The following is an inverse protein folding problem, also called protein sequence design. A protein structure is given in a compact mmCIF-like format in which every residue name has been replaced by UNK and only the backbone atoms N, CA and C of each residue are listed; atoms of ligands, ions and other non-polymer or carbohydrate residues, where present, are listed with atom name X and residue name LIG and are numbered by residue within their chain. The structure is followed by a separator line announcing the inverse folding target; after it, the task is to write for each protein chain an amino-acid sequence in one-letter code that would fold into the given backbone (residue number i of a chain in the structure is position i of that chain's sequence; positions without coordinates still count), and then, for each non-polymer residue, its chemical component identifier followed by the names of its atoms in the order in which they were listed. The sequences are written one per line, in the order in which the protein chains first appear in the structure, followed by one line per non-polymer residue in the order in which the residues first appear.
data_IF_285643174012
#
_entry.id   IF_285643174012
#
_cell.length_a   1.000
_cell.length_b   1.000
_cell.length_c   1.000
_cell.angle_alpha   90.00
_cell.angle_beta   90.00
_cell.angle_gamma   90.00
#
_symmetry.space_group_name_H-M   'P 1'
#
loop_
_entity.id
_entity.type
_entity.pdbx_description
1 polymer ?
#
# COMPACT_ATOMS: atom_id res chain seq x y z
N UNK A 1 10.48 -23.87 11.91
CA UNK A 1 11.49 -23.75 12.73
C UNK A 1 11.61 -22.17 11.95
N UNK A 2 11.82 -21.11 13.57
CA UNK A 2 12.21 -19.98 13.46
C UNK A 2 13.61 -19.39 12.72
N UNK A 3 13.94 -18.67 11.93
CA UNK A 3 14.93 -17.94 11.95
C UNK A 3 15.72 -16.58 12.40
N UNK A 4 14.86 -16.23 13.43
CA UNK A 4 15.68 -15.21 14.30
C UNK A 4 15.80 -16.16 15.60
N UNK A 5 16.30 -15.11 16.59
CA UNK A 5 16.75 -15.70 17.80
C UNK A 5 15.18 -15.16 18.61
N UNK A 6 14.91 -15.86 19.66
CA UNK A 6 13.88 -14.87 20.15
C UNK A 6 14.07 -13.21 20.54
N UNK A 7 12.51 -12.78 20.10
CA UNK A 7 12.50 -11.30 20.21
C UNK A 7 11.97 -10.99 20.78
N UNK A 8 11.99 -9.43 21.80
CA UNK A 8 10.25 -9.06 22.07
C UNK A 8 9.94 -8.27 21.05
N UNK A 9 9.09 -8.63 20.43
CA UNK A 9 8.07 -7.18 19.41
C UNK A 9 7.34 -6.69 19.97
N UNK A 10 7.12 -5.39 19.45
CA UNK A 10 5.79 -4.54 19.92
C UNK A 10 5.06 -4.65 18.68
N UNK A 11 3.75 -5.20 18.67
CA UNK A 11 2.54 -4.94 17.46
C UNK A 11 1.82 -3.68 17.45
N UNK A 12 2.42 -2.46 16.55
CA UNK A 12 1.84 -1.52 16.45
C UNK A 12 0.66 -1.14 16.08
N UNK A 13 -0.40 -1.48 16.27
CA UNK A 13 -2.15 -1.13 15.67
C UNK A 13 -2.62 -0.59 16.26
N UNK A 14 -4.16 -0.42 15.47
CA UNK A 14 -5.03 0.69 16.03
C UNK A 14 -4.96 2.29 15.00
N UNK A 15 -4.54 2.79 16.12
CA UNK A 15 -4.62 4.61 15.57
C UNK A 15 -5.87 5.37 15.24
N UNK A 16 -5.99 6.14 14.40
CA UNK A 16 -7.10 7.11 14.27
C UNK A 16 -7.81 7.27 12.90
N UNK A 17 -6.93 6.52 11.89
CA UNK A 17 -7.60 6.59 10.29
C UNK A 17 -8.96 5.70 10.36
N UNK A 18 -9.22 5.89 9.27
CA UNK A 18 -10.14 5.13 8.86
C UNK A 18 -10.43 3.53 8.32
N UNK A 19 -8.83 3.30 8.39
CA UNK A 19 -8.87 1.42 8.18
C UNK A 19 -8.26 1.59 9.59
N UNK A 20 -8.66 1.93 10.73
CA UNK A 20 -8.44 1.26 12.37
C UNK A 20 -8.83 0.25 12.41
N UNK A 21 -9.90 -0.60 11.99
CA UNK A 21 -10.44 -1.94 12.21
C UNK A 21 -9.49 -2.87 11.07
N UNK A 22 -8.89 -2.61 9.89
CA UNK A 22 -8.15 -3.73 9.59
C UNK A 22 -6.90 -3.56 10.41
N UNK A 23 -6.45 -1.98 10.78
CA UNK A 23 -4.51 -2.22 11.30
C UNK A 23 -5.26 -3.42 12.48
N UNK A 24 -6.25 -3.34 13.31
CA UNK A 24 -6.41 -3.99 14.52
C UNK A 24 -6.47 -5.08 13.73
N UNK A 25 -6.89 -5.73 13.07
CA UNK A 25 -7.12 -7.26 12.73
C UNK A 25 -5.62 -7.61 12.20
N UNK A 26 -4.88 -7.10 11.40
CA UNK A 26 -3.52 -6.94 10.97
C UNK A 26 -2.47 -7.41 12.20
N UNK A 27 -2.67 -5.94 13.24
CA UNK A 27 -1.97 -6.55 14.21
C UNK A 27 -1.87 -7.56 14.98
N UNK A 28 -3.46 -7.72 15.71
CA UNK A 28 -3.57 -9.17 15.98
C UNK A 28 -3.19 -10.59 15.05
N UNK A 29 -3.40 -10.62 13.65
CA UNK A 29 -2.67 -11.61 13.23
C UNK A 29 -1.59 -11.98 13.10
N UNK A 30 -0.53 -10.94 12.66
CA UNK A 30 0.32 -10.26 13.15
C UNK A 30 1.20 -11.23 14.72
N UNK A 31 0.48 -10.50 15.83
CA UNK A 31 0.54 -10.97 16.82
C UNK A 31 0.81 -12.55 17.56
N UNK A 32 -0.40 -12.87 16.94
CA UNK A 32 -0.30 -14.50 16.88
C UNK A 32 0.87 -15.27 16.48
N UNK A 33 0.64 -14.90 14.72
CA UNK A 33 1.56 -15.71 14.13
C UNK A 33 3.54 -15.60 14.90
N UNK A 34 3.26 -14.12 15.74
CA UNK A 34 4.68 -14.58 16.20
C UNK A 34 5.00 -15.02 17.53
N UNK A 35 3.51 -14.94 18.39
CA UNK A 35 3.79 -15.97 19.65
C UNK A 35 3.70 -17.16 19.08
N UNK A 36 3.02 -17.27 18.35
CA UNK A 36 3.26 -18.98 17.84
C UNK A 36 4.56 -19.65 17.45
N UNK A 37 5.49 -18.72 16.87
CA UNK A 37 6.88 -18.88 16.97
C UNK A 37 7.47 -18.89 17.80
N UNK A 38 7.31 -18.39 18.92
CA UNK A 38 7.81 -18.36 19.84
C UNK A 38 8.49 -16.88 20.57
N UNK A 39 8.28 -15.84 19.74
CA UNK A 39 8.46 -14.45 20.19
C UNK A 39 7.85 -13.96 21.23
N UNK A 40 8.14 -13.59 22.33
CA UNK A 40 7.69 -12.46 23.28
C UNK A 40 6.99 -11.04 22.72
N UNK A 41 5.99 -11.08 22.73
CA UNK A 41 5.05 -9.76 21.74
C UNK A 41 4.00 -9.16 23.23
N UNK A 42 3.99 -7.57 22.55
CA UNK A 42 3.56 -6.81 23.09
C UNK A 42 2.49 -5.64 22.36
N UNK A 43 1.24 -6.24 22.24
CA UNK A 43 0.02 -5.29 21.52
C UNK A 43 0.11 -3.84 22.02
N UNK A 44 0.40 -3.10 20.76
CA UNK A 44 0.04 -1.66 21.43
C UNK A 44 -0.82 -1.34 20.13
N UNK A 45 -2.05 -0.63 21.05
CA UNK A 45 -3.11 0.31 20.06
C UNK A 45 -3.14 1.43 20.17
N UNK A 46 -2.25 1.83 19.23
CA UNK A 46 -1.49 3.49 19.15
C UNK A 46 -2.60 4.12 19.37
N UNK A 47 -2.27 4.92 20.52
CA UNK A 47 -2.76 6.63 20.70
C UNK A 47 -1.58 7.92 20.74
N UNK A 48 -1.92 8.72 21.39
CA UNK A 48 -0.60 10.06 21.54
C UNK A 48 0.41 9.86 22.62
N UNK A 49 0.40 8.39 23.16
CA UNK A 49 1.68 8.37 24.24
C UNK A 49 2.36 7.03 23.53
N UNK A 50 1.87 6.76 22.54
CA UNK A 50 3.28 5.38 21.98
C UNK A 50 4.38 5.78 21.96
N UNK A 51 4.81 6.62 21.94
CA UNK A 51 6.20 6.87 22.17
C UNK A 51 6.60 6.62 23.35
N UNK A 52 5.96 6.76 24.70
CA UNK A 52 6.65 6.55 26.18
C UNK A 52 6.62 5.21 25.87
N UNK A 53 5.23 4.36 25.55
CA UNK A 53 4.55 2.96 25.60
C UNK A 53 6.05 2.12 24.85
N UNK A 54 6.56 2.56 23.87
CA UNK A 54 7.57 1.95 22.70
C UNK A 54 8.70 2.01 23.94
N UNK A 55 8.75 3.55 24.67
CA UNK A 55 10.48 3.46 25.59
C UNK A 55 10.16 2.30 26.90
N UNK A 56 8.56 2.26 27.49
CA UNK A 56 8.97 1.66 28.40
C UNK A 56 9.21 0.30 28.75
N UNK A 57 8.30 -0.12 27.15
CA UNK A 57 7.89 -1.64 26.83
C UNK A 57 9.51 -2.02 26.55
N UNK A 58 10.37 -1.31 25.78
CA UNK A 58 12.19 -1.46 25.29
C UNK A 58 11.76 -3.18 24.75
N UNK A 59 11.05 -2.73 23.16
CA UNK A 59 11.15 -4.23 22.34
C UNK A 59 12.55 -3.86 21.38
N UNK A 60 13.00 -5.37 20.94
CA UNK A 60 13.75 -5.51 19.81
C UNK A 60 13.23 -4.58 19.18
N UNK A 61 12.17 -4.70 18.62
CA UNK A 61 11.96 -4.76 16.94
C UNK A 61 10.34 -3.64 16.93
N UNK A 62 9.67 -2.76 16.75
CA UNK A 62 8.56 -2.57 16.35
C UNK A 62 8.09 -3.46 15.17
N UNK A 63 7.10 -3.85 15.11
CA UNK A 63 5.82 -4.43 13.92
C UNK A 63 5.04 -3.52 13.62
N UNK A 64 5.29 -2.68 12.53
CA UNK A 64 4.30 -1.52 12.22
C UNK A 64 3.00 -2.28 11.29
N UNK A 65 2.01 -2.28 11.82
CA UNK A 65 0.43 -2.51 11.38
C UNK A 65 -0.46 -1.66 11.44
N UNK A 66 0.02 -0.81 11.24
CA UNK A 66 -0.92 0.55 10.89
C UNK A 66 -1.15 0.58 10.08
N UNK A 67 -2.41 1.36 9.28
CA UNK A 67 -2.74 1.94 8.15
C UNK A 67 -2.95 2.78 7.84
N UNK A 68 -3.20 3.83 6.88
CA UNK A 68 -3.40 5.29 6.84
C UNK A 68 -2.41 6.04 7.67
N UNK A 69 -3.17 7.64 7.63
CA UNK A 69 -2.32 8.18 8.49
C UNK A 69 -2.89 8.02 10.01
N UNK A 70 -1.33 7.87 11.16
CA UNK A 70 -0.42 8.34 10.77
C UNK A 70 0.95 7.45 10.21
N UNK A 71 0.46 5.76 10.19
CA UNK A 71 1.04 4.89 10.20
C UNK A 71 1.67 4.55 8.61
N UNK A 72 1.43 5.52 7.83
CA UNK A 72 1.93 5.50 6.49
C UNK A 72 2.64 6.24 5.85
N UNK A 73 2.57 7.42 6.79
CA UNK A 73 2.79 8.74 6.01
C UNK A 73 3.93 9.20 6.41
N UNK A 74 4.83 8.72 7.48
CA UNK A 74 6.27 8.86 7.70
C UNK A 74 6.32 9.51 9.38
N UNK A 75 4.95 9.67 9.86
CA UNK A 75 4.28 10.62 10.89
C UNK A 75 5.12 9.39 12.48
N UNK A 76 4.61 8.14 12.29
CA UNK A 76 5.36 7.07 12.92
C UNK A 76 6.28 6.45 13.09
N UNK A 77 6.48 6.58 11.44
CA UNK A 77 8.06 6.31 11.13
C UNK A 77 9.56 7.12 12.04
N UNK A 78 9.06 8.82 11.36
CA UNK A 78 9.91 9.47 12.48
C UNK A 78 9.79 9.68 13.62
N UNK A 79 8.75 8.80 14.60
CA UNK A 79 9.09 9.23 15.93
C UNK A 79 9.43 7.59 16.27
N UNK A 80 9.62 6.61 15.87
CA UNK A 80 10.77 5.84 15.85
C UNK A 80 12.00 5.74 16.04
N UNK A 81 12.12 6.57 14.65
CA UNK A 81 14.26 7.26 14.47
C UNK A 81 14.49 7.78 15.32
N UNK A 82 13.45 8.69 16.03
CA UNK A 82 13.81 9.70 17.31
C UNK A 82 13.89 8.75 18.35
N UNK A 83 13.01 7.87 18.48
CA UNK A 83 13.60 7.18 20.02
C UNK A 83 14.60 6.04 19.44
N UNK A 84 15.04 5.63 18.36
CA UNK A 84 16.43 4.64 18.51
C UNK A 84 15.37 3.05 18.40
N UNK A 85 14.35 2.64 18.31
CA UNK A 85 13.64 1.73 17.87
C UNK A 85 13.86 1.38 16.38
N UNK A 86 14.50 -0.40 16.45
CA UNK A 86 13.99 -1.09 14.90
C UNK A 86 12.55 -1.25 14.50
N UNK A 87 12.13 -0.82 13.51
CA UNK A 87 10.76 -0.96 13.51
C UNK A 87 11.05 -1.44 11.75
N UNK A 88 9.77 -2.43 11.27
CA UNK A 88 9.38 -2.85 9.84
C UNK A 88 9.13 -1.85 9.10
N UNK A 89 8.92 -2.69 7.69
CA UNK A 89 8.88 -1.78 6.69
C UNK A 89 9.28 -0.36 6.21
N UNK A 90 8.98 0.45 5.41
CA UNK A 90 9.31 1.87 4.78
C UNK A 90 9.72 2.88 5.60
N UNK A 91 10.76 3.70 5.98
CA UNK A 91 11.25 4.61 6.80
C UNK A 91 10.23 5.82 6.16
N UNK A 92 10.87 7.00 7.13
CA UNK A 92 10.36 8.41 7.06
C UNK A 92 9.80 8.55 5.20
N UNK A 93 11.18 9.08 5.06
CA UNK A 93 11.11 9.85 3.38
C UNK A 93 10.68 9.16 2.67
N UNK A 94 10.62 7.58 2.56
CA UNK A 94 9.91 6.37 1.66
C UNK A 94 8.33 6.71 1.52
N UNK A 95 7.82 6.87 2.63
CA UNK A 95 6.57 6.92 3.23
C UNK A 95 5.77 8.05 2.77
N UNK A 96 6.58 9.20 3.30
CA UNK A 96 6.10 10.80 2.38
C UNK A 96 5.88 10.72 1.58
N UNK A 97 7.19 10.55 0.24
CA UNK A 97 6.65 9.71 -0.89
C UNK A 97 5.77 9.10 -1.40
N UNK A 98 5.72 8.04 -0.88
CA UNK A 98 4.27 7.00 -1.61
C UNK A 98 3.51 7.69 -1.04
N UNK A 99 2.78 7.85 -0.57
CA UNK A 99 1.45 8.10 0.16
C UNK A 99 0.78 9.00 -0.90
N UNK A 100 2.25 10.42 -1.54
CA UNK A 100 1.63 11.20 -2.26
C UNK A 100 1.83 10.77 -3.74
N UNK A 101 0.71 11.14 -4.37
CA UNK A 101 0.55 10.40 -5.65
C UNK A 101 1.73 11.95 -7.13
N UNK A 102 1.59 12.49 -6.09
CA UNK A 102 2.56 13.82 -7.46
C UNK A 102 3.93 13.27 -7.12
N UNK A 103 4.58 13.19 -5.94
CA UNK A 103 5.67 12.65 -5.60
C UNK A 103 6.16 11.20 -6.01
N UNK A 104 5.17 10.13 -5.83
CA UNK A 104 5.72 9.02 -6.96
C UNK A 104 5.70 9.31 -8.00
N UNK A 105 4.88 9.47 -8.71
CA UNK A 105 5.10 9.90 -10.19
C UNK A 105 6.15 11.07 -10.62
N UNK A 106 6.55 11.51 -9.55
CA UNK A 106 8.23 12.24 -9.93
C UNK A 106 9.02 11.43 -10.01
N UNK A 107 9.05 10.69 -8.70
CA UNK A 107 10.14 9.61 -8.83
C UNK A 107 10.21 8.44 -9.22
N UNK A 108 9.09 8.01 -10.31
CA UNK A 108 8.87 6.60 -10.91
C UNK A 108 8.85 6.63 -12.55
N UNK A 109 8.43 8.12 -12.74
CA UNK A 109 8.19 8.55 -14.24
C UNK A 109 9.08 8.68 -15.30
N UNK A 110 10.07 9.15 -14.26
CA UNK A 110 11.27 9.06 -15.32
C UNK A 110 12.43 8.03 -15.31
N UNK A 111 12.11 7.22 -14.80
CA UNK A 111 12.69 6.08 -14.55
C UNK A 111 12.20 4.91 -15.52
N UNK A 112 11.15 5.33 -16.70
CA UNK A 112 10.35 4.93 -17.82
C UNK A 112 9.14 3.42 -16.71
N UNK A 113 8.61 4.11 -15.73
CA UNK A 113 7.83 3.32 -14.85
C UNK A 113 6.52 3.81 -15.79
N UNK A 114 5.22 3.09 -16.33
CA UNK A 114 4.00 4.10 -16.79
C UNK A 114 3.38 3.89 -15.80
N UNK A 115 2.69 5.70 -15.65
CA UNK A 115 1.37 5.47 -14.68
C UNK A 115 0.50 6.76 -15.80
N UNK A 116 -0.74 6.83 -15.05
CA UNK A 116 -1.60 8.14 -15.75
C UNK A 116 -0.78 8.96 -15.83
N UNK A 117 -1.26 9.55 -16.67
CA UNK A 117 -1.08 11.27 -16.95
C UNK A 117 -1.85 11.95 -15.67
N UNK A 118 -1.62 13.18 -15.55
CA UNK A 118 -3.08 13.66 -14.89
C UNK A 118 -2.39 15.32 -14.44
N UNK A 119 -2.92 15.99 -13.18
CA UNK A 119 -2.23 17.40 -12.79
C UNK A 119 -3.27 17.44 -11.38
N UNK A 120 -2.71 17.97 -10.55
CA UNK A 120 -3.60 18.32 -9.35
C UNK A 120 -4.36 19.42 -9.95
N UNK A 121 -5.66 19.37 -9.60
CA UNK A 121 -6.70 20.37 -9.68
C UNK A 121 -7.05 20.85 -8.35
N UNK A 122 -7.69 22.16 -8.30
CA UNK A 122 -8.42 23.11 -7.73
C UNK A 122 -9.66 22.12 -7.30
N UNK A 123 -10.58 22.04 -6.33
CA UNK A 123 -11.83 21.49 -6.25
C UNK A 123 -12.82 22.66 -7.10
N UNK A 124 -12.57 23.96 -6.53
CA UNK A 124 -13.45 24.99 -7.32
C UNK A 124 -13.24 25.07 -8.70
N UNK A 125 -12.20 24.31 -9.43
CA UNK A 125 -12.05 24.69 -10.91
C UNK A 125 -12.51 23.93 -11.48
N UNK A 126 -12.96 22.81 -11.24
CA UNK A 126 -14.23 21.45 -11.03
C UNK A 126 -15.64 22.00 -11.81
N UNK A 127 -16.03 22.85 -11.08
CA UNK A 127 -17.46 23.41 -11.62
C UNK A 127 -17.25 24.80 -12.93
N UNK A 128 -15.95 25.28 -12.84
CA UNK A 128 -15.91 26.05 -14.44
C UNK A 128 -15.32 25.52 -15.62
N UNK A 129 -15.28 23.83 -15.53
CA UNK A 129 -14.98 22.99 -16.89
C UNK A 129 -14.44 21.72 -16.48
N UNK A 130 -14.11 20.85 -17.12
CA UNK A 130 -13.23 19.64 -17.11
C UNK A 130 -11.91 19.96 -17.15
N UNK A 131 -11.39 19.51 -16.15
CA UNK A 131 -9.71 19.59 -16.11
C UNK A 131 -9.03 18.76 -17.11
N UNK A 132 -9.47 17.25 -17.52
CA UNK A 132 -8.95 16.49 -18.52
C UNK A 132 -10.42 16.28 -19.37
N UNK A 133 -10.42 15.35 -20.29
CA UNK A 133 -11.24 14.54 -21.70
C UNK A 133 -12.16 13.51 -20.50
N UNK A 134 -13.05 13.48 -20.51
CA UNK A 134 -13.76 12.50 -19.71
C UNK A 134 -13.83 11.17 -20.57
N UNK A 135 -13.67 9.83 -20.00
CA UNK A 135 -13.42 10.01 -18.65
C UNK A 135 -12.55 9.91 -17.89
N UNK A 136 -12.57 10.30 -16.56
CA UNK A 136 -11.23 11.04 -15.89
C UNK A 136 -11.41 10.76 -14.23
N UNK A 137 -10.87 10.41 -13.41
CA UNK A 137 -10.48 10.14 -11.98
C UNK A 137 -10.54 11.26 -11.21
N UNK A 138 -10.94 11.56 -10.54
CA UNK A 138 -10.33 12.54 -9.41
C UNK A 138 -10.10 11.74 -7.86
N UNK A 139 -8.97 11.38 -7.52
CA UNK A 139 -8.89 11.67 -6.23
C UNK A 139 -7.90 12.31 -5.06
N UNK A 140 -8.26 12.44 -3.86
CA UNK A 140 -7.25 12.91 -2.96
C UNK A 140 -5.35 12.27 -3.41
N UNK A 141 -4.79 13.43 -3.17
CA UNK A 141 -3.56 13.46 -3.53
C UNK A 141 -2.54 12.33 -2.59
N UNK A 142 -3.17 12.59 -1.03
CA UNK A 142 -2.49 11.76 0.23
C UNK A 142 -3.01 11.11 0.68
N UNK A 143 -4.15 10.65 0.16
CA UNK A 143 -5.52 9.60 0.55
C UNK A 143 -4.88 8.12 0.41
N UNK A 144 -4.89 7.18 0.68
CA UNK A 144 -5.33 5.63 1.13
C UNK A 144 -6.25 5.17 0.62
N UNK A 145 -6.06 3.62 0.20
CA UNK A 145 -7.82 3.12 0.60
C UNK A 145 -8.74 3.41 -0.49
N UNK A 146 -8.31 3.68 -1.58
CA UNK A 146 -9.41 4.51 -2.37
C UNK A 146 -10.45 5.62 -1.70
N UNK A 147 -10.40 6.14 -0.81
CA UNK A 147 -10.68 7.06 0.13
C UNK A 147 -11.05 8.53 -0.96
N UNK A 148 -12.57 8.74 -1.36
CA UNK A 148 -12.54 10.21 -1.80
C UNK A 148 -12.14 9.37 -3.60
N UNK A 149 -12.29 9.08 -4.04
CA UNK A 149 -12.39 8.55 -4.98
C UNK A 149 -13.17 8.64 -6.25
N UNK A 150 -13.28 9.80 -7.51
CA UNK A 150 -14.86 9.64 -8.17
C UNK A 150 -14.48 9.36 -9.82
N UNK A 151 -15.14 9.16 -10.24
CA UNK A 151 -14.81 8.53 -11.30
C UNK A 151 -15.87 9.87 -12.21
N UNK A 152 -15.57 10.62 -13.39
CA UNK A 152 -16.37 11.46 -13.90
C UNK A 152 -16.60 11.16 -15.32
N UNK A 153 -17.74 10.11 -15.22
CA UNK A 153 -18.11 9.68 -16.76
C UNK A 153 -18.20 10.32 -17.68
N UNK A 154 -18.41 10.02 -19.15
CA UNK A 154 -18.64 10.41 -20.11
C UNK A 154 -19.81 10.66 -20.30
N UNK A 155 -20.75 10.56 -20.02
CA UNK A 155 -22.45 10.40 -19.89
C UNK A 155 -22.75 11.69 -18.86
N UNK A 156 -21.92 12.33 -18.09
CA UNK A 156 -22.08 13.16 -17.18
C UNK A 156 -22.53 12.74 -15.69
N UNK A 157 -22.35 11.64 -15.05
CA UNK A 157 -22.70 11.55 -13.87
C UNK A 157 -23.18 12.41 -12.67
N UNK A 158 -22.09 13.69 -12.56
CA UNK A 158 -21.73 14.95 -12.05
C UNK A 158 -22.04 16.23 -12.27
N UNK A 159 -23.04 16.27 -13.49
CA UNK A 159 -23.48 17.08 -14.16
C UNK A 159 -22.18 17.46 -15.43
N UNK A 160 -21.91 18.22 -16.85
CA UNK A 160 -20.91 18.94 -17.53
C UNK A 160 -21.32 20.45 -17.77
N UNK A 161 -20.31 21.32 -17.19
CA UNK A 161 -19.21 20.66 -16.08
C UNK A 161 -19.99 20.30 -14.98
N UNK A 162 -18.46 20.20 -13.61
CA UNK A 162 -19.65 19.30 -12.25
C UNK A 162 -20.17 20.13 -11.95
N UNK A 163 -21.61 20.17 -11.74
CA UNK A 163 -22.51 20.34 -11.02
C UNK A 163 -21.99 21.30 -9.74
N UNK A 164 -22.58 22.24 -9.20
CA UNK A 164 -22.20 23.02 -7.64
C UNK A 164 -22.95 22.10 -6.88
N UNK A 165 -24.52 21.30 -7.35
CA UNK A 165 -25.29 20.60 -6.15
C UNK A 165 -24.77 18.88 -6.52
N UNK A 166 -23.72 18.89 -7.13
CA UNK A 166 -23.30 17.42 -7.04
C UNK A 166 -22.65 17.31 -6.13
N UNK A 167 -22.60 15.83 -5.22
CA UNK A 167 -21.92 15.37 -4.26
C UNK A 167 -20.64 14.42 -4.68
N UNK A 168 -19.58 14.77 -4.36
CA UNK A 168 -18.16 14.08 -4.32
C UNK A 168 -16.90 14.37 -3.66
N UNK A 169 -15.29 13.97 -3.73
CA UNK A 169 -14.48 14.38 -2.89
C UNK A 169 -14.09 15.66 -2.78
N UNK A 170 -14.70 16.32 -3.99
CA UNK A 170 -14.35 17.63 -4.32
C UNK A 170 -14.88 18.59 -3.05
N UNK A 171 -15.70 17.76 -2.43
CA UNK A 171 -16.53 19.23 -1.32
C UNK A 171 -15.12 19.10 0.35
N UNK A 172 -14.77 17.70 0.17
CA UNK A 172 -14.06 17.50 1.45
C UNK A 172 -12.36 18.10 1.44
N UNK A 173 -12.03 17.93 -0.10
CA UNK A 173 -10.40 18.41 -0.52
C UNK A 173 -10.34 19.54 -1.02
N UNK A 174 -9.15 20.46 -0.92
CA UNK A 174 -9.09 21.43 -1.47
C UNK A 174 -8.43 21.40 -2.81
N UNK A 175 -7.80 20.60 -2.92
CA UNK A 175 -6.98 20.27 -4.35
C UNK A 175 -7.17 18.39 -4.60
N UNK A 176 -7.12 17.93 -5.88
CA UNK A 176 -7.16 16.57 -6.03
C UNK A 176 -6.41 16.41 -7.33
N UNK A 177 -5.68 15.06 -6.99
CA UNK A 177 -4.89 14.34 -8.46
C UNK A 177 -6.61 14.22 -9.36
N UNK A 178 -5.87 14.98 -10.62
CA UNK A 178 -6.92 14.27 -12.23
C UNK A 178 -6.26 13.51 -12.72
N UNK A 179 -6.80 12.21 -13.15
CA UNK A 179 -6.08 11.71 -14.32
C UNK A 179 -6.92 10.96 -15.31
N UNK A 180 -6.96 10.67 -16.29
CA UNK A 180 -7.73 10.14 -17.36
C UNK A 180 -7.82 8.17 -16.55
N UNK A 181 -9.51 8.31 -17.10
CA UNK A 181 -9.64 6.74 -16.70
C UNK A 181 -9.18 6.07 -17.57
N UNK A 182 -8.44 5.28 -16.56
CA UNK A 182 -7.82 3.97 -17.31
C UNK A 182 -8.51 2.73 -17.34
N UNK A 183 -9.18 1.90 -18.45
CA UNK A 183 -9.83 0.56 -18.51
C UNK A 183 -9.33 -0.39 -18.37
N UNK A 184 -10.38 -1.27 -18.42
CA UNK A 184 -9.55 -2.89 -18.35
C UNK A 184 -9.44 -3.38 -16.55
N UNK A 185 -8.27 -4.20 -16.53
CA UNK A 185 -8.59 -5.00 -15.28
C UNK A 185 -7.70 -4.18 -14.36
N UNK A 186 -7.96 -4.64 -12.72
CA UNK A 186 -7.36 -4.06 -11.85
C UNK A 186 -6.68 -5.66 -11.48
N UNK A 187 -5.32 -5.06 -11.46
CA UNK A 187 -3.89 -6.14 -10.99
C UNK A 187 -3.28 -5.44 -9.97
N UNK A 188 -2.39 -6.29 -9.07
CA UNK A 188 -1.45 -5.93 -8.20
C UNK A 188 -0.63 -6.86 -7.90
N UNK A 189 0.94 -6.60 -7.55
CA UNK A 189 2.07 -7.19 -7.43
C UNK A 189 2.50 -6.97 -6.02
N UNK A 190 2.82 -8.03 -5.20
CA UNK A 190 3.51 -7.46 -4.42
C UNK A 190 5.09 -7.60 -4.04
N UNK A 191 6.29 -7.02 -3.50
CA UNK A 191 7.37 -7.26 -3.35
C UNK A 191 7.79 -7.82 -1.95
N UNK A 192 8.59 -8.66 -1.59
CA UNK A 192 9.32 -9.04 -0.05
C UNK A 192 10.68 -8.78 -0.17
N UNK A 193 11.38 -7.44 0.20
CA UNK A 193 12.99 -7.46 0.29
C UNK A 193 13.41 -7.12 -1.50
N UNK A 194 14.00 -8.26 -1.92
CA UNK A 194 14.40 -7.90 -3.06
C UNK A 194 13.70 -8.88 -4.44
N UNK A 195 12.64 -9.52 -4.33
CA UNK A 195 11.65 -10.21 -4.87
C UNK A 195 10.15 -9.95 -4.78
N UNK A 196 9.80 -9.56 -6.55
CA UNK A 196 8.76 -9.44 -6.05
C UNK A 196 8.04 -11.01 -6.30
N UNK A 197 7.08 -11.29 -5.83
CA UNK A 197 6.24 -12.08 -5.44
C UNK A 197 5.19 -13.10 -6.56
N UNK A 198 3.98 -12.59 -6.87
CA UNK A 198 3.17 -12.62 -7.61
C UNK A 198 2.02 -11.65 -8.46
N UNK A 199 1.21 -11.81 -9.18
CA UNK A 199 0.11 -10.91 -9.63
C UNK A 199 -1.19 -11.44 -9.26
N UNK A 200 -1.92 -10.53 -8.38
CA UNK A 200 -2.63 -11.16 -8.35
C UNK A 200 -3.84 -9.99 -9.01
N UNK A 201 -5.39 -10.83 -9.88
CA UNK A 201 -6.43 -9.94 -10.11
C UNK A 201 -7.35 -9.86 -9.52
N UNK A 202 -7.82 -8.48 -9.06
CA UNK A 202 -8.84 -7.89 -8.34
C UNK A 202 -9.81 -7.67 -9.14
N UNK A 203 -10.66 -8.70 -8.85
CA UNK A 203 -12.47 -8.66 -9.60
C UNK A 203 -13.44 -8.14 -8.78
N UNK A 204 -13.77 -7.03 -9.07
CA UNK A 204 -15.13 -6.37 -8.36
C UNK A 204 -16.60 -6.79 -8.51
N UNK A 205 -17.41 -7.05 -7.79
CA UNK A 205 -18.37 -7.74 -7.97
C UNK A 205 -19.32 -6.80 -8.47
N UNK A 206 -18.60 -5.35 -8.15
CA UNK A 206 -20.03 -4.50 -8.34
C UNK A 206 -18.79 -3.04 -9.18
N UNK A 207 -19.03 -3.03 -10.26
CA UNK A 207 -18.28 -2.32 -11.01
C UNK A 207 -16.72 -0.94 -11.09
N UNK A 208 -16.67 -1.27 -9.62
CA UNK A 208 -15.15 -0.64 -9.23
C UNK A 208 -14.81 -1.29 -7.80
N UNK A 209 -13.36 -1.20 -8.21
CA UNK A 209 -12.82 -1.59 -6.68
C UNK A 209 -12.72 -0.59 -5.38
N UNK A 210 -13.81 0.21 -4.81
CA UNK A 210 -13.82 1.10 -3.90
C UNK A 210 -13.40 0.47 -3.00
N UNK A 211 -13.82 1.30 -1.68
CA UNK A 211 -13.17 1.00 -0.04
C UNK A 211 -14.20 -0.11 -0.12
N UNK A 212 -15.41 -0.28 -0.32
CA UNK A 212 -16.70 -1.34 0.40
C UNK A 212 -16.18 -2.42 -0.14
N UNK A 213 -15.68 -2.20 -1.58
CA UNK A 213 -15.47 -3.37 -2.42
C UNK A 213 -13.99 -4.11 -1.77
N UNK A 214 -12.95 -3.47 -1.08
CA UNK A 214 -11.66 -3.84 -0.44
C UNK A 214 -11.77 -4.39 0.86
N UNK A 215 -13.24 -3.91 1.68
CA UNK A 215 -13.06 -4.05 2.89
C UNK A 215 -14.39 -4.97 3.30
N UNK A 216 -15.08 -5.38 2.50
CA UNK A 216 -16.48 -6.10 2.69
C UNK A 216 -16.10 -7.50 2.22
N UNK A 217 -16.29 -8.52 3.07
CA UNK A 217 -15.94 -9.73 2.32
C UNK A 217 -16.89 -10.16 1.24
N UNK A 218 -16.19 -10.90 0.80
CA UNK A 218 -17.01 -11.06 -0.61
C UNK A 218 -17.11 -10.49 -2.15
N UNK A 219 -17.10 -9.03 -1.81
CA UNK A 219 -17.72 -8.06 -3.02
C UNK A 219 -16.29 -8.20 -3.83
N UNK A 220 -14.95 -8.68 -3.78
CA UNK A 220 -13.73 -8.70 -4.44
C UNK A 220 -13.46 -10.19 -4.57
N UNK A 221 -13.14 -10.64 -6.14
CA UNK A 221 -12.96 -12.23 -6.26
C UNK A 221 -11.22 -11.63 -6.61
N UNK A 222 -10.46 -12.39 -5.59
CA UNK A 222 -9.05 -12.76 -5.80
C UNK A 222 -8.91 -13.75 -7.19
N UNK A 223 -7.42 -13.52 -8.11
CA UNK A 223 -7.59 -14.48 -8.35
C UNK A 223 -5.94 -14.74 -8.72
N UNK A 224 -5.48 -15.46 -7.88
CA UNK A 224 -3.88 -15.54 -7.83
C UNK A 224 -3.39 -16.79 -8.22
N UNK A 225 -2.54 -17.08 -9.03
CA UNK A 225 -2.06 -16.25 -9.79
C UNK A 225 -3.27 -15.26 -11.08
N UNK A 226 -3.10 -14.30 -11.06
CA UNK A 226 -3.73 -13.51 -12.41
C UNK A 226 -3.55 -14.16 -13.83
N UNK A 227 -4.52 -14.61 -14.19
CA UNK A 227 -4.95 -15.26 -15.34
C UNK A 227 -4.74 -14.43 -16.61
N UNK A 228 -3.41 -13.76 -16.98
CA UNK A 228 -3.26 -12.76 -18.08
C UNK A 228 -2.36 -13.29 -18.77
N UNK A 229 -1.69 -12.39 -19.73
CA UNK A 229 -0.57 -12.75 -20.72
C UNK A 229 0.72 -13.13 -19.82
N UNK A 230 1.49 -13.67 -20.11
CA UNK A 230 2.90 -13.77 -19.18
C UNK A 230 4.15 -12.43 -19.19
N UNK A 231 3.58 -11.66 -20.35
CA UNK A 231 4.54 -10.80 -20.70
C UNK A 231 3.45 -9.55 -19.48
N UNK A 232 2.05 -9.74 -20.10
CA UNK A 232 1.79 -8.57 -18.58
C UNK A 232 2.40 -8.81 -17.22
N UNK A 233 2.08 -10.05 -16.98
CA UNK A 233 2.93 -10.72 -15.69
C UNK A 233 4.04 -10.40 -15.76
N UNK A 234 4.80 -9.88 -16.36
CA UNK A 234 6.61 -9.80 -16.03
C UNK A 234 6.36 -8.65 -15.78
N UNK A 235 5.73 -7.85 -16.77
CA UNK A 235 6.08 -6.40 -16.46
C UNK A 235 5.28 -6.23 -15.39
N UNK A 236 4.71 -6.46 -14.79
CA UNK A 236 3.84 -6.00 -13.21
C UNK A 236 4.67 -6.25 -12.28
N UNK A 237 5.42 -7.47 -12.10
CA UNK A 237 6.50 -7.87 -10.96
C UNK A 237 7.68 -6.91 -11.43
N UNK A 238 8.01 -7.07 -12.59
CA UNK A 238 9.14 -5.91 -12.89
C UNK A 238 9.21 -4.06 -12.25
N UNK A 239 7.92 -3.41 -12.52
CA UNK A 239 7.33 -2.29 -12.50
C UNK A 239 7.44 -2.33 -10.89
N UNK A 240 6.43 -3.31 -10.68
CA UNK A 240 6.62 -3.40 -8.86
C UNK A 240 8.26 -3.32 -8.32
N UNK A 241 8.47 -4.32 -8.60
CA UNK A 241 10.33 -4.45 -8.14
C UNK A 241 10.95 -3.05 -8.48
N UNK A 242 10.91 -2.56 -9.42
CA UNK A 242 11.74 -1.33 -9.65
C UNK A 242 11.16 -0.27 -8.78
N UNK A 243 9.68 0.20 -8.56
CA UNK A 243 9.03 0.66 -7.81
C UNK A 243 9.32 0.80 -6.34
N UNK A 244 9.43 -0.14 -6.14
CA UNK A 244 10.23 -0.98 -4.63
C UNK A 244 11.40 -0.01 -4.42
N UNK A 245 12.65 -0.39 -5.38
CA UNK A 245 13.77 0.08 -5.18
C UNK A 245 14.04 1.36 -5.19
N UNK A 246 12.71 2.26 -6.32
CA UNK A 246 13.26 3.58 -6.85
C UNK A 246 12.56 4.24 -5.41
N UNK A 247 11.81 3.94 -4.76
CA UNK A 247 10.85 4.50 -3.40
C UNK A 247 11.94 4.58 -2.07
N UNK A 248 13.16 3.53 -2.26
CA UNK A 248 13.85 3.28 -1.24
C UNK A 248 12.59 2.64 -0.28
N UNK A 249 11.67 1.45 -0.61
CA UNK A 249 11.43 0.97 -0.27
C UNK A 249 11.88 -0.50 0.84
N UNK A 250 11.54 -0.49 1.89
CA UNK A 250 11.89 -1.88 2.97
C UNK A 250 10.70 -2.97 3.31
N UNK A 251 11.54 -4.26 3.41
CA UNK A 251 10.38 -5.03 4.07
C UNK A 251 9.84 -5.97 2.90
N UNK A 252 8.37 -4.88 3.02
CA UNK A 252 7.57 -5.50 2.17
C UNK A 252 6.53 -4.17 1.30
N UNK A 253 6.33 -3.92 0.30
CA UNK A 253 5.20 -3.07 -0.30
C UNK A 253 4.25 -4.10 -1.28
N UNK A 254 3.54 -3.21 -2.04
CA UNK A 254 2.81 -3.50 -3.12
C UNK A 254 2.24 -2.52 -4.06
N UNK A 255 2.30 -3.12 -5.12
CA UNK A 255 2.03 -2.08 -6.52
C UNK A 255 0.67 -2.36 -6.95
N UNK A 256 0.00 -1.27 -7.03
CA UNK A 256 -1.57 -1.25 -7.60
C UNK A 256 -1.07 -0.75 -9.08
N UNK A 257 -1.65 -1.68 -10.15
CA UNK A 257 -2.05 -0.90 -11.81
C UNK A 257 -3.20 -1.40 -11.73
N UNK A 258 -3.70 -0.66 -13.12
CA UNK A 258 -4.74 -0.87 -13.97
C UNK A 258 -3.95 -1.29 -15.57
N UNK A 259 -4.64 -2.08 -16.26
CA UNK A 259 -4.30 -2.98 -17.65
C UNK A 259 -5.62 -2.66 -18.59
N UNK A 260 -5.54 -1.70 -19.27
CA UNK A 260 -6.46 -2.23 -20.32
C UNK A 260 -6.00 -3.19 -21.48
N UNK A 261 -6.64 -4.26 -21.98
CA UNK A 261 -6.24 -5.16 -22.39
C UNK A 261 -6.01 -5.07 -23.67
N UNK A 262 -7.26 -4.43 -23.86
CA UNK A 262 -7.33 -3.78 -25.35
C UNK A 262 -5.71 -2.84 -26.32
N UNK A 263 -4.70 -2.64 -25.23
CA UNK A 263 -3.98 -1.80 -25.70
C UNK A 263 -2.24 -3.02 -25.56
N UNK A 264 -3.03 -4.27 -24.96
CA UNK A 264 -1.86 -4.74 -24.83
C UNK A 264 -0.48 -3.78 -23.56
N UNK A 265 0.91 -4.15 -24.02
CA UNK A 265 1.77 -3.88 -22.79
C UNK A 265 1.33 -2.11 -22.48
N UNK A 266 0.94 -1.24 -23.93
CA UNK A 266 0.62 0.20 -23.65
C UNK A 266 -0.30 0.23 -22.69
N UNK A 267 -1.21 -0.57 -22.51
CA UNK A 267 -2.08 -0.39 -21.54
C UNK A 267 -1.80 -0.73 -20.20
N UNK A 268 -0.79 -1.01 -20.05
CA UNK A 268 -0.06 -0.94 -18.36
C UNK A 268 0.51 0.06 -17.78
N UNK A 269 -0.68 0.47 -16.54
CA UNK A 269 -0.09 1.59 -15.87
C UNK A 269 -0.23 1.15 -14.05
N UNK A 270 0.88 1.68 -13.72
CA UNK A 270 1.08 1.42 -12.12
C UNK A 270 0.50 2.59 -11.96
N UNK A 271 -0.66 2.87 -10.56
CA UNK A 271 -1.21 3.83 -9.91
C UNK A 271 -0.59 4.10 -8.75
N UNK A 272 -0.03 3.20 -7.84
CA UNK A 272 0.46 3.79 -6.45
C UNK A 272 1.40 2.54 -6.13
N UNK A 273 1.88 2.80 -4.98
CA UNK A 273 2.99 1.78 -4.11
C UNK A 273 2.60 2.09 -2.43
N UNK A 274 2.00 0.90 -2.09
CA UNK A 274 1.79 1.07 -1.06
C UNK A 274 2.83 0.36 -0.34
N UNK A 275 3.58 1.25 0.81
CA UNK A 275 4.97 1.02 1.43
C UNK A 275 4.13 -0.19 2.96
N UNK A 276 2.62 0.04 3.16
CA UNK A 276 2.50 0.02 4.72
C UNK A 276 1.03 -1.38 4.41
N UNK A 277 1.31 -2.33 3.37
CA UNK A 277 0.20 -2.87 3.04
C UNK A 277 -0.34 -4.15 4.25
N UNK A 278 -1.86 -4.23 3.77
CA UNK A 278 -2.45 -5.04 4.83
C UNK A 278 -2.14 -6.27 5.19
N UNK A 279 -2.05 -6.64 6.43
CA UNK A 279 -1.39 -7.61 6.94
C UNK A 279 -2.38 -8.76 7.64
N UNK A 280 -3.64 -8.87 7.30
CA UNK A 280 -4.25 -10.10 7.95
C UNK A 280 -3.86 -11.53 7.22
N UNK A 281 -4.44 -12.35 7.71
CA UNK A 281 -4.47 -13.75 6.79
C UNK A 281 -4.94 -13.89 5.62
N UNK A 282 -5.74 -12.81 5.16
CA UNK A 282 -6.48 -12.85 3.83
C UNK A 282 -5.94 -11.99 2.94
N UNK A 283 -5.10 -11.25 3.51
CA UNK A 283 -4.38 -9.77 2.67
C UNK A 283 -3.53 -10.36 1.68
N UNK A 284 -3.78 -9.22 0.47
CA UNK A 284 -3.12 -9.50 -0.98
C UNK A 284 -1.44 -9.98 -0.56
N UNK A 285 -0.47 -9.23 -0.34
CA UNK A 285 0.53 -9.75 0.21
C UNK A 285 0.95 -11.28 1.07
N UNK A 286 -0.25 -11.64 2.48
CA UNK A 286 0.05 -12.69 2.55
C UNK A 286 -0.49 -13.80 1.72
N UNK A 287 -1.30 -13.61 0.69
CA UNK A 287 -1.79 -14.67 -0.13
C UNK A 287 -0.84 -14.99 -1.20
N UNK A 288 -0.52 -13.61 -1.80
CA UNK A 288 0.58 -14.13 -2.54
C UNK A 288 1.98 -14.33 -1.93
N UNK A 289 2.56 -14.20 -0.88
CA UNK A 289 3.47 -15.33 -0.38
C UNK A 289 3.11 -16.94 -0.12
N UNK A 290 1.72 -16.69 0.10
CA UNK A 290 1.44 -18.07 0.13
C UNK A 290 1.68 -18.92 -1.23
N UNK A 291 1.11 -18.38 -2.26
CA UNK A 291 1.75 -18.60 -3.62
C UNK A 291 3.08 -19.21 -3.75
N UNK A 292 4.20 -17.76 -3.19
CA UNK A 292 5.30 -18.97 -3.68
C UNK A 292 6.01 -19.25 -2.18
N UNK A 293 4.58 -20.51 -2.07
CA UNK A 293 5.83 -20.99 -0.79
C UNK A 293 6.24 -20.43 0.70
N UNK A 294 5.17 -19.56 1.13
CA UNK A 294 5.68 -18.63 2.46
C UNK A 294 4.99 -18.58 2.85
N UNK A 295 4.92 -19.40 4.42
CA UNK A 295 3.93 -19.48 5.14
C UNK A 295 3.55 -18.14 6.13
N UNK A 296 2.34 -17.64 6.30
CA UNK A 296 2.13 -16.10 6.82
C UNK A 296 3.07 -15.95 8.11
N UNK A 297 3.64 -17.01 9.28
CA UNK A 297 4.55 -16.67 10.39
C UNK A 297 5.85 -16.33 9.80
N UNK A 298 6.17 -17.17 8.25
CA UNK A 298 7.76 -16.90 7.83
C UNK A 298 7.39 -15.70 7.32
N UNK A 299 6.57 -15.09 6.78
CA UNK A 299 6.07 -14.06 6.31
C UNK A 299 6.49 -12.80 7.22
N UNK A 300 5.99 -12.83 7.81
CA UNK A 300 6.46 -11.75 9.04
C UNK A 300 7.55 -11.96 9.64
N UNK A 301 8.04 -13.03 10.07
CA UNK A 301 9.43 -13.36 10.46
C UNK A 301 10.60 -12.19 9.63
N UNK A 302 10.55 -12.66 8.17
CA UNK A 302 11.29 -11.82 7.03
C UNK A 302 11.10 -10.64 7.07
N UNK A 303 9.95 -10.26 7.26
CA UNK A 303 9.77 -8.58 7.42
C UNK A 303 10.33 -8.33 8.13
N UNK A 304 10.54 -8.45 9.60
CA UNK A 304 11.14 -8.87 10.83
C UNK A 304 12.82 -8.63 10.51
N UNK A 305 12.91 -9.66 10.11
CA UNK A 305 14.69 -9.81 10.01
C UNK A 305 15.09 -8.63 8.82
N UNK A 306 14.80 -8.45 7.71
CA UNK A 306 14.62 -7.15 6.83
C UNK A 306 15.27 -5.90 7.85
N UNK A 307 13.94 -5.65 8.41
CA UNK A 307 13.97 -4.38 9.53
C UNK A 307 15.44 -4.58 10.54
N UNK A 308 15.64 -5.68 10.77
CA UNK A 308 16.40 -5.84 12.00
C UNK A 308 18.06 -5.83 11.31
N UNK A 309 18.45 -5.66 10.13
CA UNK A 309 19.65 -6.06 8.74
C UNK A 309 19.81 -4.67 8.89
N UNK A 310 18.63 -4.38 8.50
CA UNK A 310 18.45 -2.00 8.02
C UNK A 310 19.20 -1.30 9.25
N UNK A 311 18.57 -1.81 10.46
CA UNK A 311 19.06 -0.85 11.51
C UNK A 311 20.28 -1.53 12.65
N UNK A 312 21.23 -2.56 11.75
CA UNK A 312 22.21 -3.19 11.87
C UNK A 312 22.37 -4.07 13.89
N UNK A 313 20.81 -4.51 13.61
CA UNK A 313 20.97 -5.39 15.32
C UNK A 313 21.05 -7.12 14.32
N UNK A 314 21.48 -7.31 12.83
CA UNK A 314 22.09 -8.67 12.48
C UNK A 314 22.55 -8.53 11.87
N UNK A 315 23.62 -9.41 11.86
CA UNK A 315 25.02 -8.98 10.93
C UNK A 315 24.26 -9.51 9.04
N UNK A 316 24.95 -8.07 8.06
CA UNK A 316 23.99 -9.06 6.90
C UNK A 316 24.16 -9.97 6.25
N UNK A 317 23.21 -10.38 5.46
CA UNK A 317 23.00 -12.04 4.89
C UNK A 317 24.47 -12.10 3.85
N UNK A 318 25.43 -12.81 3.99
CA UNK A 318 26.56 -13.09 3.13
C UNK A 318 25.29 -13.47 1.92
N UNK A 319 25.98 -12.90 0.99
CA UNK A 319 25.21 -12.95 -0.92
C UNK A 319 25.47 -14.17 -0.78
N UNK A 320 23.90 -15.42 -1.03
CA UNK A 320 24.06 -16.84 -1.61
C UNK A 320 25.04 -16.06 -3.13
N UNK A 321 25.65 -16.65 -3.31
CA UNK A 321 26.39 -16.60 -4.75
C UNK A 321 26.37 -17.51 -5.70
#
# INVERSE_FOLDING_TARGET
MSRLPKLHVAVLMGGWASERPVSLMSGEGVAKALEERGHRVTRIDMDREVALRLHESKPDVVFNALHGVPGEDGTVQGMMDLIGVPYTHSGLATSVIAIDKELTKHALVPHGIPMPGGRIVRSEELYDGDPLARPYVLKPVNEGSSVGVAIVTAEGNYGNPISRDAKGPWQQFESLMCEPYIRGRELTAAVLGDRALMVTELVPKSGFYDFDAKYTDGMTEHVCPAQIPAEITRLCLEYALQAHRLLGCRGCSRSDFRWDDERGEDGLFLLETNTQPGMTPLSLVPEQARHCGIEYGELVEIIIEDALHHFGKLPATAEAG
#
